data_IF_507797622665
#
_entry.id   IF_507797622665
#
_cell.length_a   1.000
_cell.length_b   1.000
_cell.length_c   1.000
_cell.angle_alpha   90.00
_cell.angle_beta   90.00
_cell.angle_gamma   90.00
#
_symmetry.space_group_name_H-M   'P 1'
#
loop_
_entity.id
_entity.type
_entity.pdbx_description
1 polymer ?
#
# COMPACT_ATOMS: atom_id res chain seq x y z
N UNK A 1 34.90 11.67 72.58
CA UNK A 1 34.35 10.93 71.52
C UNK A 1 34.21 10.99 69.85
N UNK A 2 34.85 10.07 68.94
CA UNK A 2 34.54 9.92 67.96
C UNK A 2 33.41 9.76 67.39
N UNK A 3 32.95 10.75 66.00
CA UNK A 3 32.49 9.80 64.67
C UNK A 3 32.45 10.23 63.49
N UNK A 4 33.77 9.27 62.82
CA UNK A 4 34.15 9.62 61.54
C UNK A 4 33.01 9.08 60.99
N UNK A 5 32.79 9.48 59.71
CA UNK A 5 32.07 9.00 58.49
C UNK A 5 31.90 10.10 57.14
N UNK A 6 32.79 9.47 56.78
CA UNK A 6 33.05 10.32 55.41
C UNK A 6 32.33 9.54 54.58
N UNK A 7 31.27 10.40 53.92
CA UNK A 7 30.62 9.39 52.49
C UNK A 7 30.84 10.91 51.38
N UNK A 8 31.83 10.32 50.85
CA UNK A 8 32.23 10.96 49.29
C UNK A 8 31.72 10.25 48.71
N UNK A 9 30.44 10.90 48.16
CA UNK A 9 29.49 10.90 46.85
C UNK A 9 29.72 11.37 45.69
N UNK A 10 30.82 10.37 45.57
CA UNK A 10 31.62 11.06 43.54
C UNK A 10 30.46 9.45 42.96
N UNK A 11 30.25 9.49 41.73
CA UNK A 11 29.98 8.76 40.82
C UNK A 11 28.09 8.55 41.07
N UNK A 12 27.67 8.79 39.93
CA UNK A 12 27.73 8.96 38.47
C UNK A 12 27.44 9.99 37.89
N UNK A 13 27.82 10.75 36.72
CA UNK A 13 27.73 12.16 35.99
C UNK A 13 27.59 10.88 34.61
N UNK A 14 26.57 10.30 34.35
CA UNK A 14 25.73 10.55 32.75
C UNK A 14 26.96 10.20 31.99
N UNK A 15 26.80 8.82 31.40
CA UNK A 15 27.22 8.40 30.60
C UNK A 15 26.25 8.26 29.15
N UNK A 16 25.91 9.59 28.66
CA UNK A 16 25.03 9.76 27.42
C UNK A 16 25.96 10.97 26.57
N UNK A 17 27.01 10.51 26.69
CA UNK A 17 28.04 11.08 25.36
C UNK A 17 28.71 10.24 24.64
N UNK A 18 28.23 9.20 24.18
CA UNK A 18 28.70 8.22 22.52
C UNK A 18 27.71 6.78 22.50
N UNK A 19 26.56 7.26 21.76
CA UNK A 19 26.05 6.58 20.59
C UNK A 19 26.26 7.23 19.62
N UNK A 20 27.00 6.67 18.75
CA UNK A 20 27.55 6.95 17.10
C UNK A 20 26.35 7.05 16.18
N UNK A 21 26.05 8.40 15.77
CA UNK A 21 25.25 8.94 14.89
C UNK A 21 24.93 7.55 13.27
N UNK A 22 25.56 6.91 13.45
CA UNK A 22 25.59 5.69 12.21
C UNK A 22 24.80 4.66 12.51
N UNK A 23 24.16 4.42 13.30
CA UNK A 23 23.01 3.18 13.41
C UNK A 23 21.73 4.15 13.00
N UNK A 24 21.14 3.61 11.86
CA UNK A 24 19.86 3.90 11.77
C UNK A 24 19.04 3.72 12.60
N UNK A 25 17.72 4.20 13.10
CA UNK A 25 16.77 3.09 14.13
C UNK A 25 15.87 2.21 13.48
N UNK A 26 15.66 0.96 14.19
CA UNK A 26 15.55 -0.31 14.52
C UNK A 26 14.57 -0.75 14.84
N UNK A 27 13.56 -0.91 14.61
CA UNK A 27 12.39 -2.05 15.16
C UNK A 27 11.91 -3.28 14.71
N UNK A 28 11.65 -4.10 15.49
CA UNK A 28 11.11 -5.70 15.24
C UNK A 28 10.19 -5.48 14.49
N UNK A 29 10.02 -6.32 13.28
CA UNK A 29 8.56 -6.23 12.35
C UNK A 29 7.42 -6.83 12.23
N UNK A 30 7.69 -7.68 13.47
CA UNK A 30 6.38 -8.19 14.24
C UNK A 30 5.76 -7.36 14.60
N UNK A 31 5.98 -6.15 15.32
CA UNK A 31 5.33 -4.86 15.47
C UNK A 31 4.27 -4.19 14.96
N UNK A 32 4.13 -4.96 13.35
CA UNK A 32 3.33 -4.17 12.59
C UNK A 32 2.11 -4.91 12.18
N UNK A 33 2.16 -6.70 12.65
CA UNK A 33 1.53 -7.64 12.53
C UNK A 33 -0.15 -7.15 13.32
N UNK A 34 -0.04 -7.11 14.47
CA UNK A 34 -1.54 -6.14 15.03
C UNK A 34 -1.87 -4.97 14.09
N UNK A 35 -0.85 -4.14 13.70
CA UNK A 35 -1.95 -2.94 13.03
C UNK A 35 -2.16 -2.94 11.64
N UNK A 36 -1.50 -4.00 10.73
CA UNK A 36 -1.87 -4.62 9.63
C UNK A 36 -3.10 -5.51 9.58
N UNK A 37 -3.19 -6.40 10.36
CA UNK A 37 -4.54 -7.14 11.22
C UNK A 37 -5.47 -5.91 11.27
N UNK A 38 -5.26 -4.87 12.16
CA UNK A 38 -6.63 -4.04 12.38
C UNK A 38 -7.01 -3.30 10.50
N UNK A 39 -5.98 -3.22 10.28
CA UNK A 39 -6.11 -2.27 9.10
C UNK A 39 -7.79 -3.19 7.70
N UNK A 40 -6.88 -4.80 7.67
CA UNK A 40 -7.35 -5.22 7.23
C UNK A 40 -8.73 -5.41 7.65
N UNK A 41 -9.00 -5.82 8.79
CA UNK A 41 -10.10 -5.61 9.77
C UNK A 41 -11.24 -4.95 9.83
N UNK A 42 -10.60 -3.49 9.18
CA UNK A 42 -11.52 -2.06 9.40
C UNK A 42 -11.54 -1.43 7.88
N UNK A 43 -10.72 -2.56 6.83
CA UNK A 43 -11.34 -2.29 5.92
C UNK A 43 -12.67 -1.78 5.20
N UNK A 44 -13.02 -0.83 5.16
CA UNK A 44 -15.33 -0.55 4.78
C UNK A 44 -15.30 -0.99 3.26
N UNK A 45 -16.93 -0.98 4.01
CA UNK A 45 -17.38 -0.94 1.97
C UNK A 45 -17.37 0.02 1.51
N UNK A 46 -17.26 -0.04 0.48
CA UNK A 46 -17.24 1.06 -1.30
C UNK A 46 -18.84 1.75 -0.37
N UNK A 47 -18.19 3.21 -0.43
CA UNK A 47 -19.15 4.51 0.45
C UNK A 47 -19.38 4.38 1.72
N UNK A 48 -18.72 3.60 2.50
CA UNK A 48 -18.94 3.67 4.09
C UNK A 48 -17.93 4.63 5.09
N UNK A 49 -17.00 4.98 4.46
CA UNK A 49 -15.76 6.02 5.01
C UNK A 49 -15.62 7.36 4.80
N UNK A 50 -15.64 8.70 5.06
CA UNK A 50 -15.74 9.98 4.62
C UNK A 50 -14.62 10.37 3.64
N UNK A 51 -15.26 11.03 2.75
CA UNK A 51 -14.44 11.36 1.60
C UNK A 51 -13.01 11.97 2.22
N UNK A 52 -11.61 11.42 1.93
CA UNK A 52 -10.52 12.32 2.20
C UNK A 52 -10.29 13.60 1.09
N UNK A 53 -9.99 14.66 2.15
CA UNK A 53 -9.20 16.01 1.04
C UNK A 53 -7.98 15.58 0.57
N UNK A 54 -7.56 16.45 -0.33
CA UNK A 54 -6.10 16.38 -0.90
C UNK A 54 -4.75 16.25 -0.23
N UNK A 55 -4.53 17.11 0.83
CA UNK A 55 -3.97 17.11 1.56
C UNK A 55 -3.68 16.30 3.08
N UNK A 56 -4.98 15.38 3.15
CA UNK A 56 -5.02 14.26 3.96
C UNK A 56 -4.02 13.17 3.31
N UNK A 57 -3.71 12.77 2.09
CA UNK A 57 -3.60 11.67 1.30
C UNK A 57 -1.87 11.99 0.79
N UNK A 58 -1.25 13.25 1.75
CA UNK A 58 -0.23 13.59 1.72
C UNK A 58 1.18 12.85 2.54
N UNK A 59 2.18 12.17 2.67
CA UNK A 59 3.16 12.06 3.63
C UNK A 59 3.23 10.70 4.74
N UNK A 60 2.00 10.36 4.48
CA UNK A 60 2.08 8.48 5.23
C UNK A 60 2.61 7.36 4.77
N UNK A 61 2.75 6.57 4.99
CA UNK A 61 3.39 5.46 4.19
C UNK A 61 2.30 4.67 3.61
N UNK A 62 2.90 4.52 2.30
CA UNK A 62 1.80 3.77 1.45
C UNK A 62 2.18 2.79 1.06
N UNK A 63 1.22 1.66 0.45
CA UNK A 63 1.20 0.42 0.08
C UNK A 63 -0.42 -0.31 -0.46
N UNK A 64 -0.05 -0.88 -1.08
CA UNK A 64 -0.82 -1.50 -1.49
C UNK A 64 -1.94 -2.72 -0.72
N UNK A 65 -2.68 -3.63 -0.84
CA UNK A 65 -3.43 -4.04 -0.06
C UNK A 65 -2.65 -5.32 -0.12
N UNK A 66 -2.17 -6.15 -1.48
CA UNK A 66 -1.19 -6.92 -0.75
C UNK A 66 0.22 -6.96 -0.38
N UNK A 67 0.68 -5.64 0.01
CA UNK A 67 1.86 -5.77 -0.17
C UNK A 67 1.67 -5.85 2.22
N UNK A 68 0.24 -5.24 2.28
CA UNK A 68 -0.23 -5.25 3.62
C UNK A 68 -0.75 -6.80 3.90
N UNK A 69 -1.20 -7.52 3.25
CA UNK A 69 -1.58 -8.97 3.33
C UNK A 69 0.00 -9.74 3.51
N UNK A 70 0.79 -9.64 3.01
CA UNK A 70 2.42 -10.28 2.87
C UNK A 70 2.80 -9.50 4.23
N UNK A 71 2.89 -8.67 4.24
CA UNK A 71 3.56 -8.20 5.64
C UNK A 71 2.77 -8.71 6.49
N UNK A 72 1.41 -9.07 6.86
CA UNK A 72 0.54 -9.58 8.02
C UNK A 72 0.99 -11.33 8.22
N UNK A 73 1.35 -11.74 6.99
CA UNK A 73 1.53 -13.46 6.37
C UNK A 73 0.32 -13.89 6.45
N UNK A 74 -0.81 -12.72 5.86
CA UNK A 74 -2.06 -13.62 5.29
C UNK A 74 -2.43 -14.14 4.01
N UNK A 75 -2.29 -14.90 3.40
CA UNK A 75 -2.06 -15.60 2.43
C UNK A 75 -3.23 -14.71 1.24
N UNK A 76 -2.82 -14.28 0.36
CA UNK A 76 -3.90 -13.58 -0.81
C UNK A 76 -5.11 -14.24 -1.21
N UNK A 77 -6.26 -13.58 -1.64
CA UNK A 77 -7.28 -14.93 -2.29
C UNK A 77 -7.77 -14.22 -3.52
N UNK A 78 -6.89 -13.65 -4.20
CA UNK A 78 -6.87 -13.39 -6.23
C UNK A 78 -6.89 -14.46 -6.57
N UNK A 79 -7.80 -14.97 -7.96
CA UNK A 79 -7.06 -15.66 -8.73
C UNK A 79 -5.53 -15.14 -9.30
N UNK A 80 -5.11 -15.79 -10.38
CA UNK A 80 -3.87 -14.94 -11.08
C UNK A 80 -4.56 -13.67 -11.93
N UNK A 81 -5.16 -13.78 -12.73
CA UNK A 81 -5.83 -12.58 -13.25
C UNK A 81 -5.61 -11.03 -12.53
N UNK A 82 -6.37 -11.39 -11.09
CA UNK A 82 -6.24 -10.32 -10.49
C UNK A 82 -5.02 -9.58 -9.62
N UNK A 83 -4.41 -10.58 -9.56
CA UNK A 83 -2.72 -10.43 -8.91
C UNK A 83 -1.91 -9.45 -9.26
N UNK A 84 -1.93 -9.33 -10.83
CA UNK A 84 -1.01 -8.48 -10.96
C UNK A 84 -1.95 -6.86 -11.44
N UNK A 85 -2.97 -6.91 -10.89
CA UNK A 85 -4.10 -5.30 -10.71
C UNK A 85 -4.20 -5.03 -9.82
N UNK A 86 -3.66 -6.40 -8.67
CA UNK A 86 -3.66 -6.09 -6.92
C UNK A 86 -2.88 -5.07 -6.43
N UNK A 87 -1.44 -5.49 -7.03
CA UNK A 87 -0.30 -4.88 -6.27
C UNK A 87 1.04 -4.18 -7.60
N UNK A 88 0.27 -2.95 -8.27
CA UNK A 88 1.55 -2.11 -8.61
C UNK A 88 2.35 -1.75 -7.58
N UNK A 89 3.83 -2.09 -7.56
CA UNK A 89 4.55 -2.15 -6.37
C UNK A 89 4.81 -0.84 -6.45
N UNK A 90 5.00 0.19 -7.37
CA UNK A 90 5.20 1.75 -7.37
C UNK A 90 4.14 2.29 -6.81
N UNK A 91 3.00 1.59 -6.15
CA UNK A 91 2.39 2.10 -4.66
C UNK A 91 2.78 2.12 -3.54
N UNK A 92 3.82 1.09 -2.98
CA UNK A 92 4.11 0.95 -1.91
C UNK A 92 5.26 1.84 -1.32
N UNK A 93 5.27 2.23 -0.45
CA UNK A 93 6.73 3.30 -0.10
C UNK A 93 7.60 1.92 -0.09
N UNK A 94 9.30 2.86 -0.18
CA UNK A 94 10.22 1.76 -0.22
C UNK A 94 10.45 1.02 1.27
N UNK A 95 10.27 1.40 2.26
CA UNK A 95 10.22 -0.05 3.52
C UNK A 95 8.82 -0.68 3.73
N UNK A 96 7.97 -0.61 3.13
CA UNK A 96 7.02 -1.58 2.16
C UNK A 96 7.40 -2.65 1.72
N UNK A 97 8.15 -2.32 0.67
CA UNK A 97 8.63 -2.97 -0.19
C UNK A 97 10.35 -3.95 0.44
N UNK A 98 10.78 -3.75 1.32
CA UNK A 98 12.28 -4.10 2.21
C UNK A 98 11.26 -4.55 2.94
N UNK A 99 10.12 -5.07 3.59
CA UNK A 99 9.48 -6.01 4.43
C UNK A 99 9.47 -7.40 3.72
N UNK A 100 9.20 -7.58 2.17
CA UNK A 100 8.34 -8.56 1.49
C UNK A 100 9.21 -8.83 0.67
N UNK A 101 10.28 -7.72 0.47
CA UNK A 101 11.61 -8.45 -0.42
C UNK A 101 12.41 -9.85 0.74
N UNK A 102 12.45 -11.21 -0.32
CA UNK A 102 12.97 -11.91 0.60
C UNK A 102 14.87 -11.97 0.78
N UNK A 103 14.68 -11.21 -0.59
CA UNK A 103 16.63 -10.66 -0.31
C UNK A 103 16.90 -9.83 0.56
N UNK A 104 16.15 -9.48 1.52
CA UNK A 104 16.45 -7.61 1.85
C UNK A 104 16.95 -8.67 3.40
N UNK A 105 18.16 -7.81 3.97
CA UNK A 105 18.84 -8.66 5.36
C UNK A 105 17.68 -8.33 6.30
N UNK A 106 18.54 -8.85 7.86
CA UNK A 106 17.68 -8.40 8.68
C UNK A 106 17.80 -7.06 9.31
N UNK A 107 19.24 -6.69 9.21
CA UNK A 107 19.01 -4.87 9.50
C UNK A 107 18.77 -4.34 8.66
N UNK A 108 18.14 -4.34 6.94
CA UNK A 108 17.42 -3.38 6.53
C UNK A 108 15.98 -3.62 7.22
N UNK A 109 15.42 -4.75 7.15
CA UNK A 109 14.06 -4.96 7.14
C UNK A 109 13.83 -4.96 8.72
N UNK A 110 14.93 -4.15 9.80
CA UNK A 110 14.15 -3.69 10.24
C UNK A 110 14.06 -2.76 10.90
N UNK A 111 15.09 -1.49 9.94
CA UNK A 111 15.01 -0.33 9.77
C UNK A 111 13.77 0.13 8.86
N UNK A 112 13.57 -0.16 7.93
CA UNK A 112 12.34 -0.20 7.29
C UNK A 112 10.61 -0.72 8.09
N UNK A 113 10.84 -1.92 8.95
CA UNK A 113 10.19 -1.57 10.11
C UNK A 113 9.50 -0.49 11.08
N UNK A 114 10.95 0.20 11.42
CA UNK A 114 11.05 1.59 12.08
C UNK A 114 10.47 2.38 11.54
N UNK A 115 10.33 2.60 10.16
CA UNK A 115 10.07 3.84 9.34
C UNK A 115 8.31 3.73 9.02
N UNK A 116 7.97 2.19 8.74
CA UNK A 116 6.32 2.45 8.90
C UNK A 116 5.72 2.58 10.10
N UNK A 117 6.41 2.46 11.26
CA UNK A 117 5.92 2.53 12.75
C UNK A 117 6.26 3.50 12.74
N UNK A 118 7.04 4.74 12.25
CA UNK A 118 6.82 5.68 12.37
C UNK A 118 6.16 7.00 11.71
N UNK A 119 5.70 6.37 10.55
CA UNK A 119 4.59 7.15 9.99
C UNK A 119 3.38 7.48 10.38
N UNK A 120 2.92 8.54 10.30
CA UNK A 120 2.24 9.88 10.79
C UNK A 120 0.61 8.97 10.82
N UNK A 121 0.54 8.23 9.19
CA UNK A 121 -0.74 7.11 9.21
C UNK A 121 0.00 6.31 7.81
N UNK A 122 -1.29 5.39 7.49
CA UNK A 122 -1.29 4.57 6.95
C UNK A 122 -1.70 4.79 5.45
N UNK A 123 -1.46 4.60 3.93
CA UNK A 123 -2.67 5.10 3.03
C UNK A 123 -2.38 3.69 2.44
N UNK A 124 -3.50 2.71 2.25
CA UNK A 124 -3.46 1.60 1.58
C UNK A 124 -4.34 1.51 0.21
N UNK A 125 -3.75 1.48 -0.93
CA UNK A 125 -4.40 1.00 -1.82
C UNK A 125 -5.43 0.04 -2.56
N UNK A 126 -6.05 0.01 -2.33
CA UNK A 126 -7.10 -1.14 -2.81
C UNK A 126 -7.76 -1.15 -4.19
N UNK A 127 -7.18 -1.78 -5.26
CA UNK A 127 -7.77 -1.77 -6.11
C UNK A 127 -9.14 -2.90 -6.70
N UNK A 128 -10.13 -2.47 -6.60
CA UNK A 128 -11.60 -2.64 -6.52
C UNK A 128 -11.86 -3.20 -8.48
N UNK A 129 -11.77 -4.11 -8.88
CA UNK A 129 -12.01 -4.39 -10.66
C UNK A 129 -13.52 -4.77 -10.42
N UNK A 130 -14.32 -4.08 -11.25
CA UNK A 130 -15.58 -4.13 -11.66
C UNK A 130 -15.47 -4.42 -13.39
N UNK A 131 -16.14 -6.04 -13.17
CA UNK A 131 -16.33 -6.50 -14.52
C UNK A 131 -17.52 -5.72 -15.40
N UNK A 132 -17.18 -4.50 -16.92
CA UNK A 132 -18.23 -3.85 -17.05
C UNK A 132 -18.25 -4.21 -18.76
N UNK A 133 -19.28 -4.39 -19.80
CA UNK A 133 -19.12 -4.87 -20.62
C UNK A 133 -18.64 -3.96 -21.65
N UNK A 134 -17.81 -4.58 -22.48
CA UNK A 134 -17.26 -3.86 -23.31
C UNK A 134 -18.38 -3.84 -24.70
N UNK A 135 -19.19 -3.08 -25.11
CA UNK A 135 -20.29 -2.95 -26.18
C UNK A 135 -21.20 -3.51 -26.03
N UNK A 136 -23.09 -3.59 -26.23
CA UNK A 136 -23.85 -3.87 -26.65
C UNK A 136 -23.72 -5.11 -27.91
N UNK A 137 -22.92 -6.63 -27.18
CA UNK A 137 -23.13 -7.72 -28.34
C UNK A 137 -22.35 -8.47 -27.58
N UNK A 138 -20.99 -8.07 -27.20
CA UNK A 138 -20.12 -9.55 -26.30
C UNK A 138 -20.58 -10.06 -25.25
N UNK A 139 -20.27 -11.24 -25.23
CA UNK A 139 -21.39 -12.27 -24.43
C UNK A 139 -20.29 -12.41 -23.21
N UNK A 140 -19.41 -12.35 -23.35
CA UNK A 140 -18.21 -12.42 -22.08
C UNK A 140 -17.70 -11.20 -21.48
N UNK A 141 -17.77 -10.53 -20.47
CA UNK A 141 -17.90 -9.74 -19.26
C UNK A 141 -16.09 -9.71 -19.20
N UNK A 142 -15.40 -8.41 -19.97
CA UNK A 142 -13.90 -8.15 -19.14
C UNK A 142 -13.93 -6.78 -18.77
N UNK A 143 -13.50 -6.69 -17.83
CA UNK A 143 -12.72 -5.65 -17.07
C UNK A 143 -12.63 -4.48 -17.78
N UNK A 144 -13.92 -3.59 -18.23
CA UNK A 144 -13.97 -2.22 -18.84
C UNK A 144 -14.14 -1.18 -17.72
N UNK A 145 -13.93 -1.39 -16.08
CA UNK A 145 -14.09 -0.51 -15.23
C UNK A 145 -13.30 -0.97 -13.91
N UNK A 146 -12.68 0.23 -13.51
CA UNK A 146 -11.33 -0.49 -12.51
C UNK A 146 -11.64 0.94 -11.41
N UNK A 147 -12.19 0.62 -10.58
CA UNK A 147 -12.40 1.30 -9.18
C UNK A 147 -11.07 1.49 -8.36
N UNK A 148 -10.04 2.39 -8.04
CA UNK A 148 -9.46 2.58 -7.26
C UNK A 148 -9.88 3.25 -5.92
N UNK A 149 -9.92 2.07 -4.80
CA UNK A 149 -9.99 2.73 -3.24
C UNK A 149 -8.50 3.05 -2.69
N UNK A 150 -8.20 4.43 -2.37
CA UNK A 150 -7.05 4.75 -1.34
C UNK A 150 -7.76 5.31 -0.08
N UNK A 151 -7.10 4.64 0.57
CA UNK A 151 -7.82 3.75 2.31
C UNK A 151 -6.83 4.64 3.34
N UNK A 152 -7.01 5.85 3.86
CA UNK A 152 -5.92 6.17 5.13
C UNK A 152 -6.86 5.58 6.19
N UNK A 153 -5.42 5.00 7.02
CA UNK A 153 -6.05 4.98 8.42
C UNK A 153 -4.91 5.23 9.54
N UNK A 154 -5.28 5.54 10.64
CA UNK A 154 -4.07 6.10 11.52
C UNK A 154 -3.81 5.10 11.89
N UNK A 155 -2.57 5.18 12.96
CA UNK A 155 -1.29 4.49 13.51
C UNK A 155 -1.85 3.12 14.10
N UNK A 156 -3.07 3.11 14.41
CA UNK A 156 -4.14 1.87 14.97
C UNK A 156 -4.78 0.88 14.26
N UNK A 157 -4.73 1.75 13.02
CA UNK A 157 -5.50 0.96 11.66
C UNK A 157 -7.07 1.05 11.32
N UNK A 158 -7.11 2.45 12.59
CA UNK A 158 -8.38 2.59 12.05
C UNK A 158 -9.16 3.29 10.66
N UNK A 159 -10.16 3.11 10.25
CA UNK A 159 -10.48 3.75 8.94
C UNK A 159 -10.54 5.37 9.38
N UNK A 160 -9.59 6.44 8.36
CA UNK A 160 -9.95 7.27 9.06
C UNK A 160 -10.68 8.44 7.65
N UNK A 161 -10.35 7.59 6.57
CA UNK A 161 -11.64 8.19 5.23
C UNK A 161 -10.90 7.81 3.83
N UNK A 162 -11.22 8.15 3.27
CA UNK A 162 -11.35 7.12 2.11
C UNK A 162 -11.42 7.89 0.41
N UNK A 163 -10.86 7.94 -0.36
CA UNK A 163 -10.87 8.39 -1.82
C UNK A 163 -11.03 7.35 -2.29
N UNK A 164 -11.79 7.64 -3.35
CA UNK A 164 -12.89 6.77 -4.63
C UNK A 164 -11.98 6.88 -6.09
N UNK A 165 -11.24 6.38 -6.72
CA UNK A 165 -10.65 6.90 -8.69
C UNK A 165 -11.72 5.89 -9.10
N UNK A 166 -12.35 6.53 -10.06
CA UNK A 166 -12.67 4.97 -11.11
C UNK A 166 -11.92 5.78 -12.43
N UNK A 167 -11.49 4.46 -13.21
CA UNK A 167 -11.15 5.08 -14.47
C UNK A 167 -11.63 3.68 -15.37
N UNK A 168 -11.62 4.00 -16.98
CA UNK A 168 -12.25 3.28 -17.59
C UNK A 168 -11.74 3.51 -19.01
N UNK A 169 -11.64 2.73 -20.18
CA UNK A 169 -10.74 2.60 -21.18
C UNK A 169 -11.85 3.30 -21.99
N UNK A 170 -10.49 4.31 -22.69
CA UNK A 170 -11.69 5.39 -23.88
C UNK A 170 -12.62 4.90 -24.81
N UNK A 171 -13.37 5.58 -25.10
CA UNK A 171 -14.19 5.00 -26.37
C UNK A 171 -13.41 4.81 -27.41
N UNK A 172 -12.17 5.16 -27.63
CA UNK A 172 -11.49 4.67 -28.81
C UNK A 172 -10.97 3.28 -28.68
N UNK A 173 -10.43 3.42 -27.91
CA UNK A 173 -9.79 2.03 -27.16
C UNK A 173 -10.96 0.72 -26.81
N UNK A 174 -12.01 1.03 -26.88
CA UNK A 174 -13.12 0.23 -26.64
C UNK A 174 -13.18 -0.53 -28.22
N UNK A 175 -13.63 0.61 -29.30
CA UNK A 175 -13.85 0.46 -30.69
C UNK A 175 -12.40 -0.60 -31.26
N UNK A 176 -11.06 0.12 -30.72
CA UNK A 176 -9.96 -0.96 -31.47
C UNK A 176 -10.24 -2.15 -31.43
N UNK A 177 -10.32 -2.77 -29.96
CA UNK A 177 -10.27 -4.09 -29.34
C UNK A 177 -11.84 -4.19 -29.73
N UNK A 178 -12.71 -4.59 -30.40
CA UNK A 178 -14.26 -4.77 -30.63
C UNK A 178 -13.43 -5.03 -31.94
N UNK A 179 -13.09 -4.02 -32.68
CA UNK A 179 -12.76 -4.25 -34.12
C UNK A 179 -11.42 -5.11 -34.41
N UNK A 180 -10.86 -5.80 -33.60
CA UNK A 180 -9.89 -6.56 -33.38
C UNK A 180 -10.43 -8.10 -32.94
N UNK A 181 -11.35 -7.73 -32.24
CA UNK A 181 -12.11 -8.86 -31.32
C UNK A 181 -13.23 -9.68 -31.98
N UNK A 182 -12.94 -9.63 -33.16
CA UNK A 182 -13.83 -10.58 -33.79
C UNK A 182 -14.56 -11.75 -33.30
N UNK A 183 -15.00 -11.85 -32.74
CA UNK A 183 -14.62 -13.37 -32.15
C UNK A 183 -15.85 -13.04 -30.66
N UNK A 184 -16.53 -14.24 -30.42
CA UNK A 184 -16.91 -15.05 -28.89
C UNK A 184 -16.51 -14.78 -27.79
N UNK A 185 -15.05 -14.95 -27.93
CA UNK A 185 -13.72 -14.75 -27.03
C UNK A 185 -13.26 -13.68 -27.52
N UNK A 186 -12.73 -12.52 -26.54
CA UNK A 186 -11.66 -11.68 -26.95
C UNK A 186 -10.06 -12.10 -26.63
N UNK A 187 -9.18 -11.93 -27.17
CA UNK A 187 -7.90 -12.06 -27.72
C UNK A 187 -7.25 -11.82 -26.50
N UNK A 188 -6.47 -12.81 -25.78
CA UNK A 188 -5.42 -12.80 -24.94
C UNK A 188 -4.52 -11.08 -24.66
N UNK A 189 -4.25 -10.97 -26.11
CA UNK A 189 -3.11 -9.94 -26.15
C UNK A 189 -3.84 -8.77 -26.34
N UNK A 190 -5.16 -8.07 -26.75
CA UNK A 190 -6.21 -7.35 -26.68
C UNK A 190 -6.12 -7.29 -25.58
N UNK A 191 -6.83 -8.20 -24.28
CA UNK A 191 -7.02 -8.28 -23.53
C UNK A 191 -5.78 -7.56 -22.18
N UNK A 192 -4.55 -7.83 -22.83
CA UNK A 192 -3.10 -7.73 -22.46
C UNK A 192 -3.24 -6.22 -22.34
N UNK A 193 -3.47 -5.59 -23.70
CA UNK A 193 -3.00 -4.25 -24.14
C UNK A 193 -4.08 -3.09 -23.27
N UNK A 194 -5.27 -3.62 -23.06
CA UNK A 194 -6.77 -2.76 -22.29
C UNK A 194 -6.40 -3.45 -20.94
N UNK A 195 -5.64 -3.77 -20.43
CA UNK A 195 -4.73 -3.84 -19.09
C UNK A 195 -3.66 -2.99 -19.13
N UNK A 196 -2.43 -2.94 -19.83
CA UNK A 196 -1.67 -2.03 -19.88
C UNK A 196 -2.25 -0.30 -19.36
N UNK A 197 -3.18 -0.20 -20.67
CA UNK A 197 -3.63 1.75 -20.65
C UNK A 197 -4.47 1.58 -19.49
N UNK A 198 -4.96 0.71 -18.77
CA UNK A 198 -5.81 0.70 -17.05
C UNK A 198 -4.96 1.33 -16.47
N UNK A 199 -3.76 0.30 -16.31
CA UNK A 199 -2.40 0.26 -15.25
C UNK A 199 -1.65 1.61 -15.21
N UNK A 200 -1.56 2.17 -17.09
CA UNK A 200 -1.21 3.77 -16.99
C UNK A 200 -1.92 4.10 -16.43
N UNK A 201 -3.32 4.30 -16.86
CA UNK A 201 -4.35 5.23 -16.29
C UNK A 201 -4.14 5.71 -14.43
N UNK A 202 -4.38 4.36 -14.13
CA UNK A 202 -4.21 3.90 -12.49
C UNK A 202 -2.80 4.65 -11.87
N UNK A 203 -1.63 4.32 -12.59
CA UNK A 203 -0.45 5.00 -11.76
C UNK A 203 -0.33 6.60 -12.30
N UNK A 204 -0.99 7.16 -13.41
CA UNK A 204 -1.68 8.70 -13.41
C UNK A 204 -1.90 9.18 -12.56
N UNK A 205 -2.86 8.51 -11.98
CA UNK A 205 -3.90 9.05 -11.06
C UNK A 205 -3.24 9.00 -9.64
N UNK A 206 -2.64 7.41 -9.06
CA UNK A 206 -1.73 8.11 -7.90
C UNK A 206 -0.84 9.05 -8.01
N UNK A 207 0.26 9.03 -9.00
CA UNK A 207 1.27 9.93 -8.73
C UNK A 207 0.37 11.47 -8.68
N UNK A 208 -0.60 11.83 -8.97
CA UNK A 208 -1.64 13.21 -8.93
C UNK A 208 -1.76 13.12 -7.60
N UNK A 209 -1.61 11.81 -6.56
CA UNK A 209 -2.51 11.88 -5.10
C UNK A 209 -0.96 12.15 -4.13
N UNK A 210 0.09 12.56 -5.03
CA UNK A 210 1.33 12.92 -4.36
C UNK A 210 2.20 11.53 -3.74
N UNK A 211 2.71 10.69 -4.41
CA UNK A 211 3.42 10.03 -4.36
C UNK A 211 4.41 10.54 -3.48
N UNK A 212 5.25 9.65 -2.16
CA UNK A 212 6.52 9.71 -1.56
C UNK A 212 7.51 9.47 -2.85
N UNK A 213 8.14 10.79 -3.17
CA UNK A 213 9.18 10.26 -3.71
C UNK A 213 10.46 9.69 -3.16
#
# INVERSE_FOLDING_TARGET
MPDHRARRIAVCLTALAACSSTHKPEADPVRLDPIFKAIDRNTPTPGAAPICSPKEMIGGATMTQLTLLRISNVPPNPGPEREDWINPPELDSPAARELIDPSTDDTTRRQAAYELLSAPFYLVYRVDVVDAPMALGVKDLKRGTVSLRALRFDRQGNIVCAKVVAFQNTLEKNDWAITKSNLAVMDPKISAALRDDLRDQLLKHVAALGRPD
#
